data_IF_185069463218
#
_entry.id   IF_185069463218
#
_cell.length_a   1.000
_cell.length_b   1.000
_cell.length_c   1.000
_cell.angle_alpha   90.00
_cell.angle_beta   90.00
_cell.angle_gamma   90.00
#
_symmetry.space_group_name_H-M   'P 1'
#
loop_
_entity.id
_entity.type
_entity.pdbx_description
1 polymer ?
#
# COMPACT_ATOMS: atom_id res chain seq x y z
N UNK A 1 -6.79 -20.85 15.88
CA UNK A 1 -6.21 -19.93 14.67
C UNK A 1 -6.57 -18.72 14.53
N UNK A 2 -5.57 -17.96 13.81
CA UNK A 2 -6.15 -16.16 13.76
C UNK A 2 -5.81 -15.95 12.39
N UNK A 3 -7.03 -14.91 12.33
CA UNK A 3 -6.79 -14.62 10.61
C UNK A 3 -6.43 -14.35 10.28
N UNK A 4 -4.85 -14.01 10.94
CA UNK A 4 -3.54 -13.08 9.93
C UNK A 4 -2.41 -14.43 9.83
N UNK A 5 -2.86 -15.77 10.12
CA UNK A 5 -1.89 -16.74 10.13
C UNK A 5 -1.79 -17.06 8.63
N UNK A 6 -2.48 -16.73 7.69
CA UNK A 6 -2.41 -16.98 6.45
C UNK A 6 -2.66 -15.97 5.32
N UNK A 7 -1.83 -14.79 5.13
CA UNK A 7 -2.05 -13.72 4.27
C UNK A 7 -1.90 -13.66 2.98
N UNK A 8 -2.84 -13.80 1.98
CA UNK A 8 -2.21 -13.68 0.63
C UNK A 8 -2.60 -12.47 0.09
N UNK A 9 -1.44 -11.81 -0.66
CA UNK A 9 -1.18 -10.61 -1.26
C UNK A 9 -1.21 -10.57 -2.42
N UNK A 10 -1.89 -10.02 -3.26
CA UNK A 10 -2.46 -9.58 -4.94
C UNK A 10 -2.20 -8.32 -4.95
N UNK A 11 -1.24 -7.93 -6.16
CA UNK A 11 -1.08 -6.53 -6.08
C UNK A 11 -1.36 -5.92 -7.62
N UNK A 12 -2.03 -5.19 -8.17
CA UNK A 12 -2.20 -4.54 -9.56
C UNK A 12 -1.45 -3.26 -9.86
N UNK A 13 -0.06 -2.98 -10.20
CA UNK A 13 0.29 -1.97 -10.82
C UNK A 13 -0.67 -1.20 -11.81
N UNK A 14 0.06 0.21 -11.35
CA UNK A 14 -0.92 1.22 -12.93
C UNK A 14 0.53 1.86 -13.28
N UNK A 15 -0.24 3.31 -13.65
CA UNK A 15 1.10 3.97 -14.41
C UNK A 15 2.00 4.03 -13.25
N UNK A 16 3.32 4.68 -13.78
CA UNK A 16 4.35 4.89 -12.70
C UNK A 16 3.88 6.45 -12.10
N UNK A 17 3.29 7.75 -13.34
CA UNK A 17 2.70 8.53 -12.47
C UNK A 17 1.24 8.61 -12.01
N UNK A 18 0.48 7.79 -11.98
CA UNK A 18 -1.08 7.33 -11.20
C UNK A 18 -0.94 7.89 -9.74
N UNK A 19 -1.57 8.12 -9.65
CA UNK A 19 -1.96 7.98 -7.75
C UNK A 19 -3.57 7.30 -7.67
N UNK A 20 -3.62 6.32 -6.98
CA UNK A 20 -2.59 5.19 -6.81
C UNK A 20 -1.34 4.60 -7.65
N UNK A 21 -0.44 4.41 -7.28
CA UNK A 21 0.55 3.70 -8.58
C UNK A 21 0.32 2.05 -8.67
N UNK A 22 -0.30 1.84 -7.25
CA UNK A 22 -0.56 0.51 -7.12
C UNK A 22 -2.19 -0.10 -6.52
N UNK A 23 -2.70 -1.17 -6.96
CA UNK A 23 -3.98 -1.05 -6.10
C UNK A 23 -4.00 -2.56 -5.69
N UNK A 24 -3.77 -3.30 -3.93
CA UNK A 24 -3.45 -4.46 -3.43
C UNK A 24 -5.03 -4.79 -2.73
N UNK A 25 -5.10 -6.27 -3.21
CA UNK A 25 -6.09 -6.95 -2.53
C UNK A 25 -5.48 -8.07 -1.31
N UNK A 26 -5.57 -7.78 -0.11
CA UNK A 26 -5.46 -8.93 0.56
C UNK A 26 -6.20 -9.83 1.03
N UNK A 27 -6.30 -11.45 1.14
CA UNK A 27 -7.05 -12.39 1.40
C UNK A 27 -6.53 -12.85 2.86
N UNK A 28 -7.37 -12.80 3.59
CA UNK A 28 -6.79 -13.06 5.15
C UNK A 28 -7.18 -14.72 5.40
N UNK A 29 -6.30 -15.86 5.69
CA UNK A 29 -7.30 -16.96 6.13
C UNK A 29 -8.05 -17.52 5.20
N UNK A 30 -8.74 -17.12 3.86
CA UNK A 30 -9.63 -17.62 2.86
C UNK A 30 -11.23 -16.90 3.74
N UNK A 31 -10.65 -16.59 4.64
CA UNK A 31 -12.44 -16.24 5.09
C UNK A 31 -12.34 -15.02 4.95
N UNK A 32 -11.96 -13.84 4.77
CA UNK A 32 -12.24 -12.36 4.93
C UNK A 32 -11.07 -11.94 3.12
N UNK A 33 -11.88 -11.23 2.79
CA UNK A 33 -10.79 -10.28 1.20
C UNK A 33 -11.21 -8.75 2.11
N UNK A 34 -9.84 -8.33 1.57
CA UNK A 34 -9.99 -6.55 1.48
C UNK A 34 -9.33 -6.34 0.50
N UNK A 35 -10.29 -5.45 -0.40
CA UNK A 35 -9.99 -5.17 -2.23
C UNK A 35 -9.53 -3.57 -1.95
N UNK A 36 -9.33 -3.24 -2.94
CA UNK A 36 -9.04 -1.59 -2.94
C UNK A 36 -7.99 -1.19 -1.91
N UNK A 37 -7.26 -1.83 -1.64
CA UNK A 37 -6.15 -0.96 -0.62
C UNK A 37 -5.07 -0.03 -1.42
N UNK A 38 -5.05 1.18 -1.37
CA UNK A 38 -4.43 2.07 -2.22
C UNK A 38 -2.35 1.68 -2.11
N UNK A 39 -1.48 1.91 -2.85
CA UNK A 39 -0.27 2.58 -2.78
C UNK A 39 -0.22 3.74 -3.69
N UNK A 40 0.25 4.65 -2.56
CA UNK A 40 -0.10 6.10 -3.03
C UNK A 40 1.00 6.31 -3.07
N UNK A 41 1.23 7.58 -4.26
CA UNK A 41 2.95 8.33 -3.45
C UNK A 41 2.28 9.51 -2.55
N UNK A 42 3.35 10.31 -1.99
CA UNK A 42 3.16 11.65 -1.35
C UNK A 42 3.36 12.30 -2.38
N UNK A 43 2.52 13.55 -2.02
CA UNK A 43 2.38 15.01 -2.99
C UNK A 43 3.35 14.87 -3.30
N UNK A 44 4.78 15.24 -2.96
CA UNK A 44 6.17 15.23 -3.44
C UNK A 44 6.94 14.26 -4.14
N UNK A 45 5.85 13.14 -4.46
CA UNK A 45 6.52 12.02 -5.06
C UNK A 45 8.02 11.45 -4.38
N UNK A 46 8.30 12.17 -3.28
CA UNK A 46 9.84 11.56 -2.46
C UNK A 46 9.16 10.05 -1.89
N UNK A 47 8.29 9.86 -1.74
CA UNK A 47 7.71 8.45 -0.51
C UNK A 47 6.46 7.97 -1.02
N UNK A 48 6.45 6.56 -0.76
CA UNK A 48 5.04 5.91 -1.25
C UNK A 48 4.51 5.64 0.24
N UNK A 49 3.35 5.63 0.33
CA UNK A 49 2.51 4.54 1.30
C UNK A 49 1.03 4.03 0.88
N UNK A 50 0.75 3.21 1.94
CA UNK A 50 -0.21 2.62 1.76
C UNK A 50 -1.21 2.75 3.16
N UNK A 51 -2.24 2.84 2.37
CA UNK A 51 -3.69 3.47 3.56
C UNK A 51 -4.69 1.96 3.22
N UNK A 52 -5.62 1.51 4.24
CA UNK A 52 -6.61 1.17 3.78
C UNK A 52 -7.59 1.67 2.98
N UNK A 53 -8.49 1.00 2.56
CA UNK A 53 -9.49 1.70 1.37
C UNK A 53 -10.43 2.97 2.25
N UNK A 54 -10.84 3.46 1.41
CA UNK A 54 -11.28 4.44 2.71
C UNK A 54 -12.86 4.85 1.65
N UNK A 55 -14.07 5.61 2.11
CA UNK A 55 -15.29 5.84 1.31
C UNK A 55 -15.15 7.66 1.07
N UNK A 56 -14.76 8.11 -0.15
CA UNK A 56 -14.22 9.54 -0.23
C UNK A 56 -15.72 10.23 0.37
N UNK A 57 -17.00 9.31 -0.10
CA UNK A 57 -18.49 10.28 0.16
C UNK A 57 -17.98 10.29 1.39
N UNK A 58 -17.66 9.87 2.36
CA UNK A 58 -17.85 9.88 4.05
C UNK A 58 -16.49 10.12 4.81
N UNK A 59 -15.90 11.75 3.98
CA UNK A 59 -14.86 12.49 4.11
C UNK A 59 -12.91 11.13 4.38
N UNK A 60 -13.32 9.88 3.48
CA UNK A 60 -12.33 9.35 3.41
C UNK A 60 -12.43 8.88 4.79
N UNK A 61 -13.35 8.18 5.32
CA UNK A 61 -13.23 7.69 6.37
C UNK A 61 -12.53 5.94 6.12
N UNK A 62 -12.04 5.21 6.76
CA UNK A 62 -11.55 3.50 6.19
C UNK A 62 -12.72 2.60 6.29
N UNK A 63 -13.11 2.05 5.64
CA UNK A 63 -13.93 1.07 5.28
C UNK A 63 -13.27 -0.58 6.13
N UNK A 64 -11.85 -0.08 6.28
CA UNK A 64 -11.29 -1.70 7.38
C UNK A 64 -10.31 -1.20 8.09
N UNK A 65 -9.67 -1.76 9.06
CA UNK A 65 -9.02 -1.01 10.66
C UNK A 65 -8.35 -2.62 11.03
N UNK A 66 -7.03 -2.44 10.81
CA UNK A 66 -6.24 -3.31 11.14
C UNK A 66 -5.65 -2.35 12.96
N UNK A 67 -6.68 -2.65 14.33
CA UNK A 67 -6.53 -1.57 15.20
C UNK A 67 -5.18 -2.41 15.78
N UNK A 68 -4.72 -3.45 15.73
CA UNK A 68 -3.14 -3.79 16.07
C UNK A 68 -2.14 -3.06 15.21
N UNK A 69 -1.07 -2.16 15.82
CA UNK A 69 -0.83 -1.58 15.29
C UNK A 69 0.24 -2.41 14.87
N UNK A 70 1.10 -3.25 15.45
CA UNK A 70 2.24 -3.95 15.06
C UNK A 70 2.30 -5.38 14.11
N UNK A 71 0.91 -5.88 13.83
CA UNK A 71 0.30 -6.48 12.91
C UNK A 71 0.06 -6.00 11.71
N UNK A 72 -0.35 -4.36 12.10
CA UNK A 72 -0.47 -3.66 10.83
C UNK A 72 0.61 -3.11 10.17
N UNK A 73 1.89 -3.18 10.69
CA UNK A 73 2.96 -2.38 10.69
C UNK A 73 3.72 -3.67 9.70
N UNK A 74 3.58 -5.36 10.49
CA UNK A 74 3.87 -6.84 9.42
C UNK A 74 3.46 -6.31 7.80
N UNK A 75 2.13 -6.61 8.23
CA UNK A 75 1.43 -6.22 6.88
C UNK A 75 1.76 -5.36 5.82
N UNK A 76 1.93 -4.10 6.37
CA UNK A 76 2.54 -3.37 5.11
C UNK A 76 3.97 -3.49 5.20
N UNK A 77 4.71 -4.04 5.55
CA UNK A 77 6.40 -4.78 4.91
C UNK A 77 6.05 -5.60 4.00
N UNK A 78 5.26 -6.65 4.28
CA UNK A 78 4.64 -7.70 3.23
C UNK A 78 3.80 -7.35 2.30
N UNK A 79 3.05 -6.33 2.12
CA UNK A 79 2.48 -5.44 1.23
C UNK A 79 3.49 -4.60 -0.18
N UNK A 80 4.92 -3.74 0.37
CA UNK A 80 5.73 -3.32 -0.09
C UNK A 80 6.53 -4.48 -0.74
N UNK A 81 7.37 -5.60 0.00
CA UNK A 81 8.08 -6.82 -0.58
C UNK A 81 7.04 -6.66 -1.90
N UNK A 82 6.31 -7.39 -1.95
CA UNK A 82 5.67 -8.25 -2.82
C UNK A 82 5.18 -6.96 -4.18
N UNK A 83 5.15 -5.38 -3.87
CA UNK A 83 5.12 -4.32 -4.55
C UNK A 83 6.50 -4.40 -5.10
N UNK A 84 7.14 -4.38 -4.42
CA UNK A 84 8.62 -4.27 -5.36
C UNK A 84 8.86 -5.45 -6.44
N UNK A 85 8.78 -6.75 -6.02
CA UNK A 85 8.80 -7.63 -7.07
C UNK A 85 8.05 -7.25 -8.06
N UNK A 86 6.67 -7.29 -7.84
CA UNK A 86 6.12 -6.81 -9.06
C UNK A 86 6.51 -5.61 -10.13
N UNK A 87 6.72 -4.38 -9.40
CA UNK A 87 7.47 -3.45 -9.90
C UNK A 87 8.93 -3.75 -10.71
N UNK A 88 9.34 -4.55 -9.65
CA UNK A 88 10.84 -4.71 -10.89
C UNK A 88 10.46 -5.48 -12.51
N UNK A 89 9.31 -6.04 -12.26
CA UNK A 89 9.12 -6.64 -13.91
C UNK A 89 8.02 -5.43 -14.55
N UNK A 90 7.29 -5.04 -13.90
CA UNK A 90 6.26 -3.71 -14.53
C UNK A 90 6.93 -2.48 -15.13
N UNK A 91 7.96 -2.22 -14.30
CA UNK A 91 8.01 -0.52 -14.63
C UNK A 91 9.82 -0.53 -15.03
N UNK A 92 10.14 0.24 -15.98
CA UNK A 92 11.42 0.93 -16.18
C UNK A 92 12.18 1.04 -14.99
N UNK A 93 13.57 0.59 -15.67
CA UNK A 93 14.51 0.43 -14.42
C UNK A 93 14.92 1.99 -13.38
N UNK A 94 14.39 3.22 -14.17
CA UNK A 94 14.74 4.21 -13.93
C UNK A 94 13.35 4.45 -12.56
N UNK A 95 12.62 4.13 -13.13
CA UNK A 95 10.97 4.14 -12.49
C UNK A 95 10.88 3.73 -10.95
N UNK A 96 11.37 1.85 -11.18
CA UNK A 96 11.90 1.41 -10.36
C UNK A 96 12.89 1.37 -8.95
N UNK A 97 13.82 2.27 -9.57
CA UNK A 97 14.75 2.56 -8.32
C UNK A 97 14.64 4.08 -7.70
N UNK A 98 13.70 4.65 -8.15
CA UNK A 98 12.76 5.47 -7.62
C UNK A 98 11.91 5.04 -6.44
N UNK A 99 10.80 4.28 -7.34
CA UNK A 99 9.98 3.69 -6.30
C UNK A 99 10.72 2.77 -5.06
N UNK A 100 11.79 1.86 -5.32
CA UNK A 100 12.76 1.63 -4.34
C UNK A 100 13.27 2.75 -3.24
N UNK A 101 13.88 3.53 -3.85
CA UNK A 101 14.42 4.64 -3.04
C UNK A 101 13.41 5.26 -2.07
N UNK A 102 11.90 5.51 -2.64
CA UNK A 102 10.68 6.22 -1.83
C UNK A 102 9.74 4.98 -0.84
N UNK A 103 10.02 4.30 -1.32
CA UNK A 103 9.94 2.68 0.13
C UNK A 103 11.24 3.24 1.28
N UNK A 104 12.51 3.06 0.79
CA UNK A 104 13.66 2.83 1.55
C UNK A 104 13.57 4.29 2.56
N UNK A 105 13.01 5.33 2.08
CA UNK A 105 13.14 6.61 2.50
C UNK A 105 11.69 6.74 3.58
N UNK A 106 11.15 6.00 3.70
CA UNK A 106 9.55 6.00 4.91
C UNK A 106 10.07 6.57 6.14
N UNK A 107 9.77 7.49 6.22
CA UNK A 107 9.60 8.48 7.85
C UNK A 107 8.40 7.57 8.45
N UNK A 108 8.58 7.39 9.51
CA UNK A 108 7.39 6.56 10.03
C UNK A 108 6.41 7.51 10.41
N UNK A 109 6.07 8.80 10.18
CA UNK A 109 5.08 9.41 10.42
C UNK A 109 5.16 10.54 9.05
N UNK A 110 3.91 9.41 8.69
CA UNK A 110 3.53 10.74 6.89
C UNK A 110 2.58 11.78 7.63
N UNK A 111 2.95 12.87 7.08
CA UNK A 111 2.21 14.21 7.51
C UNK A 111 0.78 13.99 6.38
N UNK A 112 -0.46 14.17 7.40
CA UNK A 112 -1.39 13.91 6.99
C UNK A 112 -1.95 14.88 5.64
N UNK A 113 -0.74 16.24 5.83
CA UNK A 113 -1.11 16.93 4.82
C UNK A 113 -0.14 16.84 3.62
N UNK A 114 0.40 15.46 3.47
CA UNK A 114 1.24 14.96 2.13
C UNK A 114 0.05 14.01 1.58
N UNK A 115 -1.28 13.38 2.64
CA UNK A 115 -1.88 12.76 1.32
C UNK A 115 -2.48 13.41 0.35
N UNK A 116 -2.45 13.11 -0.90
CA UNK A 116 -3.11 13.67 -2.29
C UNK A 116 -4.47 13.70 -1.76
N UNK A 117 -5.14 15.06 -1.54
CA UNK A 117 -6.81 15.31 -2.13
C UNK A 117 -7.91 15.07 -2.72
#
# INVERSE_FOLDING_TARGET
>A
MSIFDNIKITIKCRGFDENPIAIVTINLNEEAEVRFIPILWTRDRNNIFVTMPSLKGFRYQNCFVISDTTRFSEIKKQIFQEFLVKAEKEYHQNEFDRINKAIQQQKEDINLDEIPL
#
